data_IF_916167318542
#
_entry.id   IF_916167318542
#
_cell.length_a   1.000
_cell.length_b   1.000
_cell.length_c   1.000
_cell.angle_alpha   90.00
_cell.angle_beta   90.00
_cell.angle_gamma   90.00
#
_symmetry.space_group_name_H-M   'P 1'
#
loop_
_entity.id
_entity.type
_entity.pdbx_description
1 polymer ?
#
# COMPACT_ATOMS: atom_id res chain seq x y z
N UNK A 1 -16.11 -45.40 0.55
CA UNK A 1 -17.00 -44.72 0.43
C UNK A 1 -16.75 -44.19 -0.64
N UNK A 2 -17.91 -43.27 -1.21
CA UNK A 2 -17.99 -42.67 -2.84
C UNK A 2 -18.12 -41.12 -3.05
N UNK A 3 -17.45 -41.21 -3.72
CA UNK A 3 -17.44 -39.23 -3.53
C UNK A 3 -19.52 -38.93 -4.05
N UNK A 4 -19.68 -37.89 -3.23
CA UNK A 4 -21.53 -37.90 -4.10
C UNK A 4 -20.55 -36.71 -5.15
N UNK A 5 -20.33 -36.15 -5.48
CA UNK A 5 -19.58 -35.50 -6.39
C UNK A 5 -18.17 -35.38 -7.56
N UNK A 6 -18.47 -35.04 -8.53
CA UNK A 6 -17.16 -35.12 -9.48
C UNK A 6 -16.64 -33.52 -8.54
N UNK A 7 -14.89 -34.03 -8.49
CA UNK A 7 -14.22 -32.62 -7.58
C UNK A 7 -12.91 -33.38 -7.14
N UNK A 8 -12.17 -32.66 -6.46
CA UNK A 8 -10.79 -32.74 -6.53
C UNK A 8 -11.17 -33.02 -4.50
N UNK A 9 -10.39 -34.28 -4.80
CA UNK A 9 -10.52 -35.29 -3.27
C UNK A 9 -9.69 -34.57 -2.37
N UNK A 10 -9.73 -34.20 -1.74
CA UNK A 10 -8.83 -33.35 -0.11
C UNK A 10 -8.79 -34.39 0.71
N UNK A 11 -8.03 -35.28 1.02
CA UNK A 11 -7.83 -35.81 2.47
C UNK A 11 -7.63 -35.54 3.55
N UNK A 12 -8.47 -35.51 4.73
CA UNK A 12 -8.78 -35.01 6.08
C UNK A 12 -7.39 -35.30 6.80
N UNK A 13 -6.70 -34.54 7.42
CA UNK A 13 -5.87 -34.88 8.65
C UNK A 13 -6.36 -35.24 9.57
N UNK A 14 -5.79 -35.95 10.78
CA UNK A 14 -6.19 -36.74 12.04
C UNK A 14 -5.30 -35.56 12.42
N UNK A 15 -5.58 -35.16 14.00
CA UNK A 15 -5.27 -34.40 14.97
C UNK A 15 -3.35 -34.43 15.13
N UNK A 16 -2.46 -36.08 14.57
CA UNK A 16 -1.25 -35.76 14.64
C UNK A 16 -0.72 -35.30 13.57
N UNK A 17 -1.53 -34.70 12.40
CA UNK A 17 -1.18 -34.49 10.96
C UNK A 17 -0.95 -35.36 10.27
N UNK A 18 -1.34 -36.32 10.35
CA UNK A 18 -1.10 -37.80 9.12
C UNK A 18 -2.50 -37.55 8.45
N UNK A 19 -2.01 -37.63 7.29
CA UNK A 19 -3.35 -37.80 6.08
C UNK A 19 -4.03 -39.32 6.49
N UNK A 20 -5.20 -38.64 6.18
CA UNK A 20 -6.50 -40.48 5.83
C UNK A 20 -5.77 -40.77 4.26
N UNK A 21 -5.64 -42.27 4.76
CA UNK A 21 -5.43 -42.84 3.43
C UNK A 21 -6.08 -44.10 3.74
N UNK A 22 -5.90 -45.21 2.64
CA UNK A 22 -6.79 -46.87 2.89
C UNK A 22 -6.20 -47.11 4.46
N UNK A 23 -6.94 -47.98 4.79
CA UNK A 23 -6.85 -48.55 6.03
C UNK A 23 -6.93 -47.81 7.14
N UNK A 24 -6.17 -46.55 7.41
CA UNK A 24 -6.19 -45.53 8.70
C UNK A 24 -8.15 -45.38 9.38
N UNK A 25 -7.66 -45.56 10.47
CA UNK A 25 -9.00 -45.92 11.73
C UNK A 25 -9.60 -44.71 11.80
N UNK A 26 -11.42 -44.64 11.46
CA UNK A 26 -11.67 -43.05 11.56
C UNK A 26 -12.39 -43.15 12.68
N UNK A 27 -12.52 -42.20 13.38
CA UNK A 27 -12.70 -42.14 14.59
C UNK A 27 -14.52 -41.32 14.66
N UNK A 28 -15.18 -42.33 15.93
CA UNK A 28 -16.73 -41.62 15.70
C UNK A 28 -16.84 -40.45 16.22
N UNK A 29 -15.87 -39.85 16.53
CA UNK A 29 -15.86 -38.56 17.21
C UNK A 29 -15.39 -37.35 16.49
N UNK A 30 -15.14 -37.29 15.03
CA UNK A 30 -13.75 -37.15 13.91
C UNK A 30 -14.35 -38.12 12.43
N UNK A 31 -15.37 -38.00 12.13
CA UNK A 31 -16.16 -38.70 11.27
C UNK A 31 -15.39 -38.34 9.42
N UNK A 32 -14.67 -37.10 9.40
CA UNK A 32 -14.28 -36.89 8.41
C UNK A 32 -13.06 -37.55 7.75
N UNK A 33 -13.42 -37.91 6.38
CA UNK A 33 -12.55 -38.77 5.73
C UNK A 33 -11.74 -38.01 4.36
N UNK A 34 -12.08 -37.12 3.71
CA UNK A 34 -12.12 -35.98 2.69
C UNK A 34 -12.90 -34.91 2.77
N UNK A 35 -12.88 -34.25 2.25
CA UNK A 35 -13.78 -32.98 1.62
C UNK A 35 -13.19 -32.42 0.40
N UNK A 36 -14.54 -32.35 -0.08
CA UNK A 36 -14.26 -31.51 -1.73
C UNK A 36 -14.71 -30.08 -1.68
N UNK A 37 -13.37 -29.51 -1.83
CA UNK A 37 -13.65 -28.36 -1.97
C UNK A 37 -14.38 -27.80 -3.38
N UNK A 38 -15.39 -26.49 -3.15
CA UNK A 38 -15.59 -25.96 -4.22
C UNK A 38 -14.88 -24.55 -4.69
N UNK A 39 -14.15 -25.37 -5.88
CA UNK A 39 -13.03 -24.52 -6.44
C UNK A 39 -14.09 -23.25 -7.16
N UNK A 40 -14.90 -23.44 -7.54
CA UNK A 40 -15.80 -22.09 -8.07
C UNK A 40 -15.75 -20.82 -7.45
N UNK A 41 -15.89 -20.48 -6.17
CA UNK A 41 -15.15 -18.82 -5.19
C UNK A 41 -14.39 -19.70 -4.70
N UNK A 42 -12.75 -18.68 -4.99
CA UNK A 42 -11.77 -18.68 -4.13
C UNK A 42 -11.57 -17.41 -3.72
N UNK A 43 -10.88 -17.30 -2.47
CA UNK A 43 -10.53 -16.22 -1.54
C UNK A 43 -9.02 -16.17 -1.58
N UNK A 44 -8.22 -14.89 -1.59
CA UNK A 44 -6.67 -14.86 -1.46
C UNK A 44 -6.97 -14.22 0.23
N UNK A 45 -6.35 -14.71 0.84
CA UNK A 45 -5.72 -14.34 2.26
C UNK A 45 -5.14 -14.07 2.62
N UNK A 46 -4.86 -12.25 3.07
CA UNK A 46 -3.77 -11.42 3.01
C UNK A 46 -3.74 -10.48 4.61
N UNK A 47 -2.66 -10.06 4.73
CA UNK A 47 -2.51 -9.36 6.21
C UNK A 47 -1.75 -8.15 6.14
N UNK A 48 -2.66 -6.93 6.76
CA UNK A 48 -2.21 -5.68 6.52
C UNK A 48 -2.07 -5.58 7.68
N UNK A 49 -1.20 -4.27 8.10
CA UNK A 49 -0.39 -3.75 8.74
C UNK A 49 -1.47 -2.63 9.73
N UNK A 50 -1.56 -2.35 11.26
CA UNK A 50 -2.48 -1.51 11.63
C UNK A 50 -2.42 -0.31 11.22
N UNK A 51 -1.25 -0.21 10.79
CA UNK A 51 -1.00 1.80 9.72
C UNK A 51 -2.00 1.65 8.73
N UNK A 52 -1.86 0.79 7.58
CA UNK A 52 -2.43 0.91 6.84
C UNK A 52 -3.97 -0.05 5.99
N UNK A 53 -4.55 -0.30 7.56
CA UNK A 53 -5.87 -1.18 7.29
C UNK A 53 -7.01 0.01 7.56
N UNK A 54 -6.47 0.92 8.03
CA UNK A 54 -7.71 2.22 7.48
C UNK A 54 -7.80 2.93 6.52
N UNK A 55 -6.98 2.62 5.54
CA UNK A 55 -6.97 2.77 3.72
C UNK A 55 -8.12 1.77 3.49
N UNK A 56 -8.01 0.65 3.70
CA UNK A 56 -8.51 -0.46 3.30
C UNK A 56 -10.11 -0.72 3.42
N UNK A 57 -11.43 -0.83 2.50
CA UNK A 57 -12.42 -0.99 2.54
C UNK A 57 -13.08 -2.12 1.80
N UNK A 58 -13.98 -2.79 2.01
CA UNK A 58 -14.81 -3.71 1.33
C UNK A 58 -15.02 -2.91 0.10
N UNK A 59 -15.42 -3.69 -1.13
CA UNK A 59 -15.62 -3.58 -2.47
C UNK A 59 -14.16 -2.82 -3.14
N UNK A 60 -13.04 -2.41 -2.62
CA UNK A 60 -11.78 -1.83 -3.45
C UNK A 60 -11.18 -2.84 -4.32
N UNK A 61 -10.75 -3.07 -5.32
CA UNK A 61 -10.44 -3.66 -6.62
C UNK A 61 -8.89 -4.05 -6.04
N UNK A 62 -8.78 -5.84 -6.15
CA UNK A 62 -7.32 -6.27 -5.61
C UNK A 62 -6.59 -6.93 -7.40
N UNK A 63 -5.44 -6.43 -7.53
CA UNK A 63 -4.75 -7.25 -8.16
C UNK A 63 -3.95 -8.46 -7.63
N UNK A 64 -4.46 -9.75 -7.92
CA UNK A 64 -3.90 -11.03 -7.14
C UNK A 64 -2.68 -11.33 -8.11
N UNK A 65 -1.14 -11.43 -7.44
CA UNK A 65 -0.28 -11.97 -8.36
C UNK A 65 -0.06 -13.51 -7.97
N UNK A 66 0.26 -14.47 -8.52
CA UNK A 66 0.40 -16.04 -8.01
C UNK A 66 2.29 -16.20 -8.54
N UNK A 67 2.77 -16.35 -6.99
CA UNK A 67 4.31 -16.88 -6.67
C UNK A 67 4.39 -18.25 -7.49
N UNK A 68 3.97 -19.10 -8.29
CA UNK A 68 4.23 -19.61 -8.80
C UNK A 68 4.38 -19.60 -10.57
N UNK A 69 3.65 -18.43 -10.67
CA UNK A 69 3.23 -17.83 -12.52
C UNK A 69 3.43 -16.49 -12.43
N UNK A 70 4.11 -15.73 -12.15
CA UNK A 70 4.18 -14.60 -12.33
C UNK A 70 3.88 -13.48 -13.19
N UNK A 71 3.58 -14.05 -13.80
CA UNK A 71 3.34 -13.71 -15.97
C UNK A 71 1.61 -14.00 -15.66
N UNK A 72 0.94 -14.40 -14.68
CA UNK A 72 -0.37 -14.58 -14.37
C UNK A 72 -0.74 -13.75 -13.03
N UNK A 73 -1.66 -12.51 -13.52
CA UNK A 73 -2.42 -11.83 -12.46
C UNK A 73 -3.91 -12.09 -12.79
N UNK A 74 -4.63 -12.35 -12.11
CA UNK A 74 -6.26 -12.51 -11.65
C UNK A 74 -6.22 -11.18 -10.98
N UNK A 75 -7.87 -10.60 -10.84
CA UNK A 75 -8.48 -9.83 -10.17
C UNK A 75 -9.52 -10.14 -9.31
N UNK A 76 -9.58 -9.09 -8.14
CA UNK A 76 -10.21 -9.63 -7.02
C UNK A 76 -11.14 -8.36 -6.49
N UNK A 77 -12.09 -8.55 -5.86
CA UNK A 77 -12.50 -7.35 -4.52
C UNK A 77 -12.50 -7.93 -3.15
N UNK A 78 -12.00 -6.87 -2.56
CA UNK A 78 -12.01 -7.12 -0.89
C UNK A 78 -13.50 -7.63 -0.72
N UNK A 79 -13.73 -8.83 -0.31
CA UNK A 79 -14.96 -9.43 0.73
C UNK A 79 -15.10 -8.96 1.72
N UNK A 80 -13.76 -9.24 2.74
CA UNK A 80 -14.16 -8.71 3.88
C UNK A 80 -12.25 -8.28 4.69
N UNK A 81 -12.84 -7.34 5.82
CA UNK A 81 -11.40 -7.05 6.73
C UNK A 81 -12.00 -7.39 7.63
N UNK A 82 -11.38 -8.15 8.55
CA UNK A 82 -11.06 -8.42 9.67
C UNK A 82 -11.07 -6.78 10.90
N UNK A 83 -12.29 -6.68 11.70
CA UNK A 83 -12.37 -5.75 12.91
C UNK A 83 -11.09 -6.06 14.22
N UNK A 84 -10.63 -7.25 14.37
CA UNK A 84 -9.97 -7.37 15.54
C UNK A 84 -8.67 -8.10 15.01
N UNK A 85 -7.68 -7.36 14.46
CA UNK A 85 -6.37 -6.97 14.95
C UNK A 85 -5.51 -8.78 15.82
N UNK A 86 -4.26 -9.81 15.13
CA UNK A 86 -3.56 -10.59 15.48
C UNK A 86 -2.64 -10.45 15.82
N UNK A 87 -1.62 -10.95 16.57
CA UNK A 87 -0.50 -10.68 16.92
C UNK A 87 0.02 -12.30 16.12
N UNK A 88 1.08 -11.22 15.21
CA UNK A 88 1.76 -12.72 14.76
C UNK A 88 2.92 -13.21 15.64
N UNK A 89 3.19 -14.27 15.88
CA UNK A 89 4.57 -15.13 16.88
C UNK A 89 5.78 -14.33 15.80
N UNK A 90 6.31 -13.79 16.89
CA UNK A 90 7.26 -13.42 17.20
C UNK A 90 7.93 -11.31 16.34
N UNK A 91 6.62 -11.35 16.26
CA UNK A 91 6.13 -9.53 15.66
C UNK A 91 5.79 -8.49 17.04
N UNK A 92 5.91 -7.42 17.14
CA UNK A 92 5.20 -6.91 18.07
C UNK A 92 4.37 -5.70 17.09
N UNK A 93 3.88 -6.06 16.09
CA UNK A 93 3.05 -5.51 14.96
C UNK A 93 1.78 -6.39 15.37
N UNK A 94 0.89 -5.37 15.11
CA UNK A 94 -0.41 -6.38 14.79
C UNK A 94 -1.18 -6.30 13.64
N UNK A 95 -1.50 -7.15 12.82
CA UNK A 95 -1.81 -7.57 11.49
C UNK A 95 -3.34 -7.53 11.73
N UNK A 96 -3.98 -7.37 10.56
CA UNK A 96 -5.14 -7.57 10.25
C UNK A 96 -5.68 -8.43 8.85
N UNK A 97 -6.48 -9.47 8.78
CA UNK A 97 -6.96 -10.49 7.93
C UNK A 97 -7.66 -9.20 6.83
N UNK A 98 -7.37 -9.55 5.48
CA UNK A 98 -8.15 -9.27 4.60
C UNK A 98 -8.81 -10.04 3.77
N UNK A 99 -9.72 -10.61 3.45
CA UNK A 99 -9.67 -11.55 1.99
C UNK A 99 -10.68 -10.46 0.85
N UNK A 100 -9.92 -11.36 0.36
CA UNK A 100 -10.11 -10.73 -1.10
C UNK A 100 -10.88 -12.16 -2.19
N UNK A 101 -11.75 -11.71 -2.63
CA UNK A 101 -12.69 -12.70 -3.52
C UNK A 101 -11.90 -12.77 -4.90
N UNK A 102 -11.89 -13.78 -5.53
CA UNK A 102 -11.08 -13.73 -6.73
C UNK A 102 -12.36 -14.10 -8.19
N UNK A 103 -12.47 -13.17 -8.99
CA UNK A 103 -13.10 -13.01 -9.87
C UNK A 103 -12.91 -13.83 -10.96
N UNK A 104 -12.33 -14.52 -11.47
CA UNK A 104 -12.02 -15.44 -12.45
C UNK A 104 -11.98 -16.81 -11.68
N UNK A 105 -12.86 -17.56 -12.57
CA UNK A 105 -12.38 -18.89 -11.97
C UNK A 105 -11.62 -19.71 -12.93
N UNK A 106 -10.43 -20.07 -12.46
CA UNK A 106 -8.98 -21.03 -13.16
C UNK A 106 -8.83 -22.11 -12.57
N UNK A 107 -8.93 -22.81 -13.10
CA UNK A 107 -8.56 -24.56 -12.68
C UNK A 107 -7.31 -25.05 -12.82
N UNK A 108 -6.19 -24.03 -12.78
CA UNK A 108 -4.65 -23.96 -12.42
C UNK A 108 -4.70 -23.78 -10.82
N UNK A 109 -5.41 -23.01 -10.61
CA UNK A 109 -5.17 -22.56 -9.38
C UNK A 109 -5.68 -23.68 -7.94
N UNK A 110 -4.86 -23.70 -7.07
CA UNK A 110 -4.75 -24.78 -6.15
C UNK A 110 -4.61 -23.81 -4.73
N UNK A 111 -5.49 -24.43 -3.62
CA UNK A 111 -5.66 -23.82 -2.36
C UNK A 111 -4.01 -24.14 -1.74
N UNK A 112 -4.05 -23.09 -0.90
CA UNK A 112 -2.91 -22.77 -0.25
C UNK A 112 -1.62 -22.79 -1.46
N UNK A 113 -2.17 -21.67 -2.31
CA UNK A 113 -0.81 -21.39 -3.03
C UNK A 113 -0.38 -20.21 -2.59
N UNK A 114 0.73 -19.64 -2.62
CA UNK A 114 1.25 -18.21 -2.27
C UNK A 114 0.94 -17.09 -3.48
N UNK A 115 0.44 -15.97 -3.10
CA UNK A 115 -0.35 -14.55 -3.73
C UNK A 115 0.38 -13.32 -3.15
N UNK A 116 0.40 -12.78 -3.89
CA UNK A 116 0.87 -11.04 -3.41
C UNK A 116 0.06 -10.58 -3.74
N UNK A 117 -1.02 -9.74 -3.25
CA UNK A 117 -2.00 -8.56 -3.68
C UNK A 117 -1.81 -7.43 -3.37
N UNK A 118 -1.90 -6.27 -4.74
CA UNK A 118 -2.11 -5.40 -4.57
C UNK A 118 -3.71 -4.86 -4.61
N UNK A 119 -4.15 -4.32 -3.69
CA UNK A 119 -5.26 -3.47 -3.35
C UNK A 119 -5.10 -2.05 -3.82
N UNK A 120 -6.00 -1.73 -4.67
CA UNK A 120 -6.15 -0.61 -5.27
C UNK A 120 -6.96 0.83 -4.12
N UNK A 121 -6.89 1.73 -3.33
CA UNK A 121 -6.61 2.53 -1.91
C UNK A 121 -7.64 3.14 -2.67
N UNK A 122 -6.62 3.90 -4.24
CA UNK A 122 -7.19 5.52 -4.28
C UNK A 122 -6.67 5.32 -5.94
N UNK A 123 -7.30 5.58 -6.60
CA UNK A 123 -7.46 6.50 -7.93
C UNK A 123 -7.60 7.99 -7.76
N UNK A 124 -6.54 8.69 -8.36
CA UNK A 124 -6.79 10.25 -8.73
C UNK A 124 -5.65 10.61 -10.01
N UNK A 125 -6.89 10.70 -10.89
CA UNK A 125 -7.27 11.50 -11.79
C UNK A 125 -6.75 12.76 -12.50
N UNK A 126 -5.84 12.71 -13.37
CA UNK A 126 -4.81 14.27 -13.92
C UNK A 126 -4.38 15.04 -12.60
N UNK A 127 -3.70 14.02 -12.50
CA UNK A 127 -2.91 15.04 -10.75
C UNK A 127 -1.56 15.15 -11.69
N UNK A 128 -0.92 15.94 -11.60
CA UNK A 128 0.41 15.94 -11.39
C UNK A 128 0.99 15.73 -10.21
N UNK A 129 2.19 15.05 -10.69
CA UNK A 129 3.04 14.11 -9.75
C UNK A 129 4.85 14.41 -10.02
N UNK A 130 4.92 13.94 -9.22
CA UNK A 130 7.00 13.72 -9.51
C UNK A 130 7.20 12.77 -8.31
N UNK A 131 8.74 12.02 -8.90
CA UNK A 131 9.08 11.09 -8.14
C UNK A 131 9.38 11.48 -7.17
N UNK A 132 9.21 10.83 -5.87
CA UNK A 132 9.44 11.09 -4.95
C UNK A 132 11.08 11.65 -4.16
N UNK A 133 11.48 10.40 -4.93
CA UNK A 133 13.26 11.05 -5.01
C UNK A 133 13.74 12.39 -5.17
N UNK A 134 12.47 12.93 -5.81
CA UNK A 134 12.78 14.43 -6.36
C UNK A 134 12.16 15.39 -5.19
N UNK A 135 12.08 14.94 -4.31
CA UNK A 135 11.38 15.58 -2.94
C UNK A 135 12.09 16.31 -2.03
N UNK A 136 13.01 16.82 -1.78
CA UNK A 136 13.85 17.22 -0.45
C UNK A 136 12.92 17.91 0.60
N UNK A 137 13.68 17.77 1.63
CA UNK A 137 13.59 18.59 2.62
C UNK A 137 14.37 19.82 2.83
N UNK A 138 13.91 21.18 2.95
CA UNK A 138 14.71 22.66 3.42
C UNK A 138 14.30 23.18 4.47
N UNK A 139 14.91 23.60 5.41
CA UNK A 139 14.34 24.28 6.47
C UNK A 139 12.81 23.65 6.59
N UNK A 140 12.73 22.62 7.23
CA UNK A 140 11.10 21.79 7.27
C UNK A 140 10.26 22.66 6.01
N UNK A 141 10.40 22.39 5.60
CA UNK A 141 9.35 22.65 4.04
C UNK A 141 10.15 21.70 3.38
N UNK A 142 8.93 21.09 1.68
CA UNK A 142 9.10 20.09 0.92
C UNK A 142 9.66 21.34 0.02
N UNK A 143 10.37 21.17 -0.73
CA UNK A 143 11.00 21.70 -1.88
C UNK A 143 11.07 20.44 -2.97
N UNK A 144 11.51 21.27 -4.25
CA UNK A 144 11.71 20.23 -5.42
C UNK A 144 12.79 21.49 -6.20
N UNK A 145 13.65 20.52 -6.64
CA UNK A 145 14.89 21.58 -7.44
C UNK A 145 14.03 21.55 -8.92
N UNK A 146 13.83 23.00 -9.31
CA UNK A 146 13.33 22.75 -10.90
C UNK A 146 14.15 23.70 -11.79
N UNK A 147 14.58 23.22 -12.76
CA UNK A 147 15.19 23.99 -14.38
C UNK A 147 14.55 24.70 -14.90
N UNK A 148 14.68 25.86 -15.50
CA UNK A 148 14.46 26.56 -16.31
C UNK A 148 15.59 27.15 -17.14
N UNK A 149 15.84 26.35 -18.69
CA UNK A 149 16.91 26.43 -19.39
C UNK A 149 18.10 25.77 -18.58
N UNK A 150 19.28 26.91 -18.21
CA UNK A 150 20.34 26.95 -17.54
C UNK A 150 20.57 27.10 -16.07
N UNK A 151 19.25 27.89 -15.59
CA UNK A 151 19.07 28.38 -14.44
C UNK A 151 18.41 27.08 -13.31
N UNK A 152 18.63 27.32 -11.93
CA UNK A 152 18.22 25.95 -11.03
C UNK A 152 17.53 26.97 -10.13
N UNK A 153 16.60 26.47 -9.95
CA UNK A 153 15.16 27.19 -8.37
C UNK A 153 14.93 26.22 -7.50
N UNK A 154 15.05 26.56 -6.34
CA UNK A 154 14.30 25.54 -5.49
C UNK A 154 12.87 26.39 -5.23
N UNK A 155 12.26 25.09 -5.22
CA UNK A 155 10.43 25.54 -5.55
C UNK A 155 10.06 24.85 -4.63
N UNK A 156 8.99 25.32 -3.21
CA UNK A 156 8.75 25.16 -2.23
C UNK A 156 6.95 24.52 -3.02
N UNK A 157 6.73 22.91 -2.74
CA UNK A 157 5.80 22.73 -3.18
C UNK A 157 4.77 21.69 -1.89
N UNK A 158 3.37 22.12 -2.36
CA UNK A 158 2.53 21.21 -1.48
C UNK A 158 2.51 19.84 -1.95
N UNK A 159 2.52 18.84 -0.60
CA UNK A 159 2.29 17.00 -1.10
C UNK A 159 0.74 16.94 -1.11
N UNK A 160 0.57 16.18 -1.81
CA UNK A 160 -0.95 15.49 -1.72
C UNK A 160 -0.97 14.10 -1.28
N UNK A 161 -1.48 13.10 -2.25
CA UNK A 161 -0.87 12.35 -1.60
C UNK A 161 -0.06 11.64 -2.28
N UNK A 162 0.47 9.88 -1.92
CA UNK A 162 2.12 9.46 -2.33
C UNK A 162 1.67 8.01 -2.50
N UNK A 163 2.38 7.29 -3.08
CA UNK A 163 2.77 6.21 -2.55
C UNK A 163 4.24 6.16 -3.07
N UNK A 164 5.17 4.37 -3.06
CA UNK A 164 6.32 4.28 -2.73
C UNK A 164 7.69 4.87 -3.77
N UNK A 165 7.12 5.30 -5.08
CA UNK A 165 7.73 5.91 -6.19
C UNK A 165 7.68 7.28 -6.43
N UNK A 166 6.20 8.20 -6.13
CA UNK A 166 5.44 9.15 -6.34
C UNK A 166 4.86 9.79 -5.87
N UNK A 167 4.94 11.10 -5.46
CA UNK A 167 3.85 11.87 -4.98
C UNK A 167 3.62 13.10 -5.55
N UNK A 168 2.01 13.25 -5.39
CA UNK A 168 1.40 14.52 -5.96
C UNK A 168 1.26 15.75 -5.33
N UNK A 169 1.55 16.67 -6.74
CA UNK A 169 2.20 17.50 -6.31
C UNK A 169 0.40 18.73 -6.19
N UNK A 170 0.17 19.43 -5.22
CA UNK A 170 -0.90 19.76 -5.48
C UNK A 170 -0.23 21.55 -5.44
N UNK A 171 0.38 21.98 -5.38
CA UNK A 171 0.84 23.34 -5.40
C UNK A 171 2.38 23.50 -5.89
N UNK A 172 2.47 24.83 -6.58
CA UNK A 172 4.31 24.78 -6.60
C UNK A 172 4.60 24.52 -7.98
N UNK A 173 3.78 23.66 -8.87
CA UNK A 173 4.29 23.14 -10.14
C UNK A 173 3.34 23.08 -11.36
N UNK A 174 3.78 23.19 -12.23
CA UNK A 174 3.29 23.39 -13.84
C UNK A 174 3.44 22.15 -14.05
N UNK A 175 2.84 21.34 -15.29
CA UNK A 175 2.83 20.33 -16.14
C UNK A 175 4.01 20.34 -17.23
N UNK A 176 4.71 21.44 -17.30
CA UNK A 176 5.57 21.61 -18.07
C UNK A 176 6.93 22.11 -17.26
N UNK A 177 7.08 22.10 -16.15
CA UNK A 177 8.15 22.10 -15.21
C UNK A 177 8.98 20.92 -15.39
N UNK A 178 10.59 20.98 -15.40
CA UNK A 178 11.53 19.76 -15.41
C UNK A 178 11.78 20.20 -14.10
N UNK A 179 11.77 19.13 -13.30
CA UNK A 179 12.36 18.73 -11.72
C UNK A 179 13.45 17.79 -11.85
N UNK A 180 14.65 18.07 -10.99
CA UNK A 180 15.74 17.49 -10.69
C UNK A 180 15.59 16.41 -9.92
N UNK A 181 15.97 15.24 -9.98
CA UNK A 181 15.68 14.25 -8.84
C UNK A 181 16.85 14.36 -8.16
N UNK A 182 18.21 15.07 -8.50
CA UNK A 182 19.30 15.16 -7.34
C UNK A 182 19.56 16.69 -7.03
N UNK A 183 19.46 16.73 -5.76
CA UNK A 183 19.41 17.90 -5.19
C UNK A 183 21.14 18.63 -6.02
N UNK A 184 21.20 19.96 -6.73
CA UNK A 184 22.49 20.42 -7.07
C UNK A 184 23.66 20.66 -5.97
N UNK A 185 24.71 20.64 -6.17
CA UNK A 185 25.73 20.77 -5.51
C UNK A 185 25.69 21.71 -4.56
N UNK A 186 25.67 22.89 -5.21
CA UNK A 186 25.70 24.38 -4.54
C UNK A 186 24.25 24.23 -4.12
N UNK A 187 23.59 24.42 -3.18
CA UNK A 187 22.28 24.68 -2.89
C UNK A 187 21.85 26.13 -2.40
N UNK A 188 23.38 26.59 -1.59
CA UNK A 188 23.17 28.08 -0.91
C UNK A 188 23.61 29.02 -2.16
N UNK A 189 23.41 28.58 -3.21
CA UNK A 189 23.58 29.80 -4.47
C UNK A 189 22.08 29.82 -5.62
N UNK A 190 21.07 28.89 -5.06
CA UNK A 190 20.28 28.70 -5.71
C UNK A 190 18.82 29.71 -5.24
N UNK A 191 18.41 29.70 -5.73
CA UNK A 191 17.35 31.20 -6.65
C UNK A 191 15.90 30.45 -5.54
N UNK A 192 15.15 30.97 -4.26
CA UNK A 192 14.21 30.62 -3.66
C UNK A 192 13.21 30.98 -3.66
N UNK A 193 12.11 29.80 -4.31
CA UNK A 193 11.06 30.41 -4.73
C UNK A 193 10.22 29.48 -3.57
N UNK A 194 9.38 30.70 -2.94
CA UNK A 194 8.36 30.35 -1.87
C UNK A 194 7.06 30.59 -2.13
N UNK A 195 6.12 29.44 -1.90
CA UNK A 195 4.79 29.69 -1.76
C UNK A 195 4.12 30.85 -1.05
N UNK A 196 3.20 31.97 -0.80
CA UNK A 196 2.21 32.67 -0.68
C UNK A 196 1.98 31.92 0.63
N UNK A 197 1.85 32.64 1.42
CA UNK A 197 1.16 32.27 2.88
C UNK A 197 0.22 31.70 2.92
N UNK A 198 -1.10 32.70 1.96
CA UNK A 198 -2.66 32.08 1.66
C UNK A 198 -2.77 31.01 0.92
N UNK A 199 -1.84 30.66 0.29
CA UNK A 199 -1.43 29.19 -0.24
C UNK A 199 -1.46 28.44 0.97
N UNK A 200 -0.65 28.41 1.53
CA UNK A 200 -0.05 27.50 2.67
C UNK A 200 -1.43 27.43 3.62
N UNK A 201 -1.80 28.11 4.00
CA UNK A 201 -2.86 28.19 5.13
C UNK A 201 -4.32 27.35 4.70
N UNK A 202 -4.44 27.70 3.27
CA UNK A 202 -5.42 26.68 2.41
C UNK A 202 -5.41 25.25 3.11
N UNK A 203 -3.79 24.21 2.73
CA UNK A 203 -3.44 23.18 2.99
C UNK A 203 -3.46 23.15 4.72
N UNK A 204 -3.05 23.74 4.93
CA UNK A 204 -2.73 23.58 6.53
C UNK A 204 -3.83 23.22 7.14
N UNK A 205 -5.13 24.25 6.68
CA UNK A 205 -6.81 23.79 7.63
C UNK A 205 -7.04 22.54 7.36
N UNK A 206 -6.80 21.61 6.29
CA UNK A 206 -7.06 20.24 5.81
C UNK A 206 -6.40 19.47 6.71
N UNK A 207 -4.92 19.21 7.18
CA UNK A 207 -4.09 18.53 7.89
C UNK A 207 -4.20 18.82 8.88
N UNK A 208 -4.41 18.68 10.59
CA UNK A 208 -4.13 19.13 11.97
C UNK A 208 -3.43 18.80 12.16
N UNK A 209 -2.46 18.26 11.69
CA UNK A 209 -1.65 17.27 12.10
C UNK A 209 0.10 17.94 11.70
N UNK A 210 -0.16 18.69 10.78
CA UNK A 210 1.23 18.97 10.31
C UNK A 210 1.63 20.54 10.71
N UNK A 211 2.04 20.57 12.02
CA UNK A 211 2.15 21.71 13.27
C UNK A 211 3.42 22.06 12.68
N UNK A 212 4.15 22.73 11.57
CA UNK A 212 5.01 23.15 11.10
C UNK A 212 5.37 25.26 11.99
N UNK A 213 5.98 25.24 12.68
CA UNK A 213 6.83 26.13 13.29
C UNK A 213 6.69 27.41 11.63
N UNK A 214 5.80 28.49 12.32
CA UNK A 214 5.56 29.79 11.50
C UNK A 214 6.86 30.58 10.86
N UNK A 215 6.96 30.93 9.69
CA UNK A 215 8.52 31.63 9.09
C UNK A 215 8.67 32.69 10.30
N UNK A 216 8.16 33.23 11.04
CA UNK A 216 8.51 34.20 12.01
C UNK A 216 9.09 33.84 13.23
N UNK A 217 9.20 32.56 13.66
CA UNK A 217 9.72 31.58 14.74
C UNK A 217 10.91 31.29 13.96
N UNK A 218 11.63 31.11 12.46
CA UNK A 218 12.57 31.23 12.34
C UNK A 218 13.57 32.40 12.09
N UNK A 219 13.35 33.42 11.92
CA UNK A 219 13.75 34.90 11.52
C UNK A 219 14.08 35.11 12.87
N UNK A 220 13.40 34.87 14.23
CA UNK A 220 14.01 35.40 15.51
C UNK A 220 14.98 34.60 15.74
N UNK A 221 15.07 33.33 15.70
CA UNK A 221 16.27 32.31 16.27
C UNK A 221 17.45 32.46 15.56
N UNK A 222 17.61 33.35 14.60
CA UNK A 222 18.74 33.52 13.55
C UNK A 222 19.23 34.83 14.22
N UNK A 223 19.03 35.47 15.01
CA UNK A 223 19.63 37.10 15.65
C UNK A 223 20.32 37.37 17.15
N UNK A 224 20.54 35.98 17.22
CA UNK A 224 20.91 35.80 18.81
C UNK A 224 22.40 34.90 18.98
N UNK A 225 23.39 35.74 18.22
CA UNK A 225 25.13 35.48 18.40
C UNK A 225 25.58 36.44 18.22
N UNK A 226 25.89 37.35 18.69
CA UNK A 226 26.90 37.65 19.70
C UNK A 226 28.13 37.25 20.39
#
# INVERSE_FOLDING_TARGET
ILAPENGMVVYARNWRGQKTTTGSTVSAFDPVVAELPDFSLMESITYVNEVDIQKIQTGQTATIGLDAMPEKQLSGVVASVANIGEQRPNSHSKVFEVKIEINESDTTLRPAMTTSNDILIERIDDALFVPLESVHTYDSLDVVFKRNGIQTFMQQIVMGARNENSVVVLEGLNEDDEVLISMPPDTASVEKNFLPDDVMDKYRKTNPDDVRPQREDIEMAGTTRD
#
